data_IF_866250511406
#
_entry.id   IF_866250511406
#
_cell.length_a   1.000
_cell.length_b   1.000
_cell.length_c   1.000
_cell.angle_alpha   90.00
_cell.angle_beta   90.00
_cell.angle_gamma   90.00
#
_symmetry.space_group_name_H-M   'P 1'
#
loop_
_entity.id
_entity.type
_entity.pdbx_description
1 polymer ?
#
# COMPACT_ATOMS: atom_id res chain seq x y z
N UNK A 1 -17.06 -12.71 6.69
CA UNK A 1 -16.00 -13.23 5.87
C UNK A 1 -16.54 -14.59 5.62
N UNK A 2 -16.29 -15.06 4.53
CA UNK A 2 -16.07 -16.39 4.40
C UNK A 2 -14.66 -16.85 3.73
N UNK A 3 -14.07 -18.02 4.09
CA UNK A 3 -13.31 -19.16 4.10
C UNK A 3 -13.24 -19.41 2.81
N UNK A 4 -12.52 -19.37 1.79
CA UNK A 4 -12.62 -20.23 0.35
C UNK A 4 -12.57 -21.77 0.51
N UNK A 5 -11.45 -21.84 1.63
CA UNK A 5 -11.37 -24.06 1.16
C UNK A 5 -12.18 -24.55 2.22
N UNK A 6 -13.01 -24.27 3.00
CA UNK A 6 -14.46 -24.94 3.47
C UNK A 6 -15.91 -23.87 3.78
N UNK A 7 -15.58 -22.99 3.51
CA UNK A 7 -16.71 -22.04 3.39
C UNK A 7 -16.80 -21.71 4.68
N UNK A 8 -16.44 -22.25 5.99
CA UNK A 8 -16.82 -21.19 7.25
C UNK A 8 -16.91 -19.82 6.79
N UNK A 9 -17.48 -19.34 8.14
CA UNK A 9 -18.16 -17.92 7.77
C UNK A 9 -17.55 -17.36 9.18
N UNK A 10 -17.26 -15.93 8.88
CA UNK A 10 -16.76 -15.19 10.30
C UNK A 10 -17.22 -13.82 10.23
N UNK A 11 -17.52 -13.06 11.46
CA UNK A 11 -17.98 -11.99 11.34
C UNK A 11 -16.86 -11.18 11.29
N UNK A 12 -17.29 -9.48 10.86
CA UNK A 12 -16.30 -8.63 11.27
C UNK A 12 -15.58 -8.64 12.43
N UNK A 13 -15.76 -9.08 13.21
CA UNK A 13 -14.74 -9.13 14.46
C UNK A 13 -13.98 -10.71 14.63
N UNK A 14 -14.23 -11.31 13.63
CA UNK A 14 -13.19 -12.77 13.47
C UNK A 14 -14.29 -13.44 14.15
N UNK A 15 -15.35 -13.69 14.87
CA UNK A 15 -15.62 -14.97 15.41
C UNK A 15 -16.70 -15.68 13.95
N UNK A 16 -16.97 -17.31 14.69
CA UNK A 16 -17.22 -17.67 13.56
C UNK A 16 -19.10 -17.64 13.78
N UNK A 17 -19.39 -17.76 12.71
CA UNK A 17 -21.38 -17.55 12.93
C UNK A 17 -21.71 -18.49 11.47
N UNK A 18 -21.17 -19.45 11.26
CA UNK A 18 -21.10 -20.03 10.48
C UNK A 18 -20.25 -21.67 9.86
N UNK A 19 -21.29 -22.87 10.02
CA UNK A 19 -20.21 -23.66 9.63
C UNK A 19 -20.70 -24.67 8.49
N UNK A 20 -20.47 -24.74 7.19
CA UNK A 20 -21.47 -25.65 5.88
C UNK A 20 -21.53 -26.86 6.29
N UNK A 21 -22.72 -27.36 6.62
CA UNK A 21 -22.60 -28.91 6.89
C UNK A 21 -22.40 -29.35 8.09
N UNK A 22 -22.54 -28.47 8.87
CA UNK A 22 -22.36 -28.25 10.46
C UNK A 22 -22.64 -29.74 10.89
N UNK A 23 -24.06 -30.46 10.64
CA UNK A 23 -24.20 -31.79 11.10
C UNK A 23 -23.57 -32.87 10.69
N UNK A 24 -22.59 -33.09 9.86
CA UNK A 24 -21.49 -33.61 9.61
C UNK A 24 -20.04 -34.05 11.02
N UNK A 25 -20.17 -32.91 11.72
CA UNK A 25 -19.32 -32.75 12.84
C UNK A 25 -19.62 -33.06 14.14
N UNK A 26 -21.32 -34.63 14.09
CA UNK A 26 -22.07 -34.93 15.12
C UNK A 26 -21.92 -33.81 16.24
N UNK A 27 -22.30 -32.68 16.05
CA UNK A 27 -22.40 -31.66 17.75
C UNK A 27 -20.92 -31.81 18.32
N UNK A 28 -19.52 -32.02 18.22
CA UNK A 28 -18.42 -31.64 18.38
C UNK A 28 -18.40 -30.64 18.25
N UNK A 29 -18.38 -29.47 16.99
CA UNK A 29 -18.06 -28.05 16.81
C UNK A 29 -19.22 -27.58 16.89
N UNK A 30 -18.77 -26.69 18.55
CA UNK A 30 -20.02 -25.54 18.54
C UNK A 30 -19.53 -24.19 17.65
N UNK A 31 -20.36 -23.72 16.89
CA UNK A 31 -19.90 -22.55 16.50
C UNK A 31 -19.87 -21.33 17.31
N UNK A 32 -20.36 -21.80 18.59
CA UNK A 32 -20.08 -20.29 19.18
C UNK A 32 -18.69 -20.75 20.25
N UNK A 33 -18.01 -21.38 20.12
CA UNK A 33 -16.19 -21.58 20.38
C UNK A 33 -15.59 -20.36 20.61
N UNK A 34 -15.22 -19.68 21.02
CA UNK A 34 -14.22 -18.78 20.69
C UNK A 34 -12.48 -19.06 19.78
N UNK A 35 -12.53 -20.50 20.28
CA UNK A 35 -11.51 -21.49 19.98
C UNK A 35 -11.45 -21.08 17.92
N UNK A 36 -12.59 -21.26 17.78
CA UNK A 36 -12.86 -21.03 16.35
C UNK A 36 -12.99 -19.86 15.10
N UNK A 37 -12.43 -19.10 16.45
CA UNK A 37 -12.17 -18.07 15.57
C UNK A 37 -11.56 -17.32 14.60
N UNK A 38 -11.23 -16.35 14.03
CA UNK A 38 -10.10 -15.90 13.29
C UNK A 38 -9.10 -15.52 14.62
N UNK A 39 -8.18 -15.74 14.36
CA UNK A 39 -6.50 -15.17 15.60
C UNK A 39 -6.57 -13.71 15.16
N UNK A 40 -6.34 -12.99 16.15
CA UNK A 40 -6.26 -11.40 16.44
C UNK A 40 -4.72 -11.09 15.86
N UNK A 41 -4.67 -10.12 15.41
CA UNK A 41 -3.56 -9.07 15.52
C UNK A 41 -3.11 -8.64 17.01
N UNK A 42 -2.60 -8.92 17.71
CA UNK A 42 -1.80 -8.31 18.70
C UNK A 42 -1.88 -7.20 18.65
N UNK A 43 -1.33 -6.42 17.96
CA UNK A 43 -1.82 -4.55 18.06
C UNK A 43 -2.24 -4.28 16.36
N UNK A 44 -3.24 -3.24 16.44
CA UNK A 44 -3.64 -2.47 15.46
C UNK A 44 -4.20 -1.10 15.87
N UNK A 45 -2.92 -0.41 14.61
CA UNK A 45 -3.47 1.04 15.06
C UNK A 45 -3.60 1.74 13.86
N UNK A 46 -4.34 3.27 13.52
CA UNK A 46 -4.41 3.65 12.35
C UNK A 46 -3.55 5.13 12.52
N UNK A 47 -2.79 5.20 11.06
CA UNK A 47 -2.64 7.10 11.09
C UNK A 47 -2.87 7.37 9.74
N UNK A 48 -3.54 8.41 10.22
CA UNK A 48 -4.33 9.19 9.08
C UNK A 48 -5.55 8.38 7.77
N UNK A 49 -6.13 7.25 8.77
CA UNK A 49 -6.60 6.31 8.05
C UNK A 49 -6.13 4.97 7.36
N UNK A 50 -4.83 5.36 7.51
CA UNK A 50 -3.79 3.95 7.49
C UNK A 50 -3.81 2.76 8.10
N UNK A 51 -4.30 1.75 8.03
CA UNK A 51 -4.48 0.58 9.14
C UNK A 51 -3.00 0.10 9.45
N UNK A 52 -2.76 0.08 10.03
CA UNK A 52 -1.52 -1.10 10.62
C UNK A 52 -1.26 -2.51 11.45
N UNK A 53 -1.07 -3.33 11.54
CA UNK A 53 -0.87 -4.73 11.97
C UNK A 53 0.51 -5.06 12.60
N UNK A 54 0.19 -5.45 14.10
CA UNK A 54 1.62 -6.14 14.37
C UNK A 54 1.58 -7.55 14.77
N UNK A 55 2.22 -8.46 14.12
CA UNK A 55 2.34 -9.98 15.27
C UNK A 55 2.44 -9.87 16.28
N UNK A 56 3.60 -9.05 16.59
CA UNK A 56 4.43 -9.10 17.55
C UNK A 56 3.40 -8.22 18.72
N UNK A 57 3.06 -8.86 19.95
CA UNK A 57 2.39 -8.35 20.93
C UNK A 57 3.29 -6.97 21.54
N UNK A 58 4.55 -6.81 22.08
CA UNK A 58 5.38 -5.94 22.74
C UNK A 58 5.75 -5.24 21.16
N UNK A 59 6.01 -4.13 21.64
CA UNK A 59 7.09 -3.60 20.77
C UNK A 59 6.90 -1.67 20.98
N UNK A 60 7.66 -1.04 19.75
CA UNK A 60 7.13 0.63 19.66
C UNK A 60 5.72 1.39 19.99
N UNK A 61 5.31 2.25 20.43
CA UNK A 61 3.78 2.25 19.38
C UNK A 61 3.49 2.87 18.20
N UNK A 62 2.96 2.77 17.10
CA UNK A 62 2.92 3.07 15.32
C UNK A 62 3.63 4.16 15.73
N UNK A 63 3.33 5.31 16.36
CA UNK A 63 3.74 6.89 15.75
C UNK A 63 5.42 6.71 16.25
N UNK A 64 5.84 5.73 16.92
CA UNK A 64 7.41 5.71 17.27
C UNK A 64 7.87 4.94 15.99
N UNK A 65 6.92 3.65 15.81
CA UNK A 65 7.27 2.84 14.97
C UNK A 65 8.40 3.60 13.36
N UNK A 66 6.90 4.95 12.92
CA UNK A 66 7.04 5.18 11.82
C UNK A 66 8.15 6.98 11.90
N UNK A 67 8.09 6.98 12.82
CA UNK A 67 9.05 7.90 13.14
C UNK A 67 8.79 9.19 12.16
N UNK A 68 9.75 9.58 11.65
CA UNK A 68 10.15 10.70 10.74
C UNK A 68 9.13 10.06 9.07
N UNK A 69 8.90 8.71 8.55
CA UNK A 69 8.22 8.81 7.48
C UNK A 69 6.49 8.85 8.28
N UNK A 70 6.05 9.63 8.87
CA UNK A 70 4.86 10.28 9.62
C UNK A 70 4.91 11.28 8.37
N UNK A 71 5.60 12.61 8.04
CA UNK A 71 5.81 13.62 7.24
C UNK A 71 5.43 13.06 6.10
N UNK A 72 5.98 11.80 5.20
CA UNK A 72 5.29 11.13 4.29
C UNK A 72 3.72 11.17 3.78
N UNK A 73 3.44 10.53 4.69
CA UNK A 73 2.15 10.06 5.16
C UNK A 73 1.33 11.16 5.00
N UNK A 74 1.79 12.41 6.04
CA UNK A 74 0.69 13.69 6.08
C UNK A 74 1.07 14.29 4.81
N UNK A 75 2.07 14.20 4.27
CA UNK A 75 2.25 15.31 3.07
C UNK A 75 1.65 14.80 1.63
N UNK A 76 1.39 13.08 1.91
CA UNK A 76 0.17 12.30 1.14
C UNK A 76 -1.21 12.95 1.20
N UNK A 77 -1.10 13.22 2.42
CA UNK A 77 -2.70 13.50 2.76
C UNK A 77 -3.45 14.89 2.25
N UNK A 78 -2.00 15.47 3.01
CA UNK A 78 -2.55 17.07 2.79
C UNK A 78 -2.55 17.55 1.09
N UNK A 79 -2.04 16.63 0.00
CA UNK A 79 -2.42 16.94 -1.17
C UNK A 79 -4.11 16.69 -1.41
N UNK A 80 -4.70 15.73 -0.84
CA UNK A 80 -5.75 16.12 -1.28
C UNK A 80 -6.99 16.61 -0.52
N UNK A 81 -7.44 17.35 -1.57
CA UNK A 81 -8.26 18.98 -1.32
C UNK A 81 -9.34 19.07 -0.26
N UNK A 82 -9.80 17.38 -0.02
CA UNK A 82 -11.04 17.25 1.38
C UNK A 82 -10.24 17.36 2.46
N UNK A 83 -8.63 16.47 2.12
CA UNK A 83 -8.15 16.64 3.80
C UNK A 83 -8.42 14.70 3.94
N UNK A 84 -8.62 14.19 3.00
CA UNK A 84 -9.13 12.59 3.14
C UNK A 84 -8.44 11.94 1.89
N UNK A 85 -8.11 10.82 2.07
CA UNK A 85 -7.70 9.86 0.42
C UNK A 85 -8.43 8.81 0.47
N UNK A 86 -9.29 9.03 -0.50
CA UNK A 86 -10.31 7.83 -0.86
C UNK A 86 -9.58 6.92 -1.78
N UNK A 87 -9.59 5.34 -1.38
CA UNK A 87 -9.13 4.29 -2.47
C UNK A 87 -10.01 3.59 -2.89
N UNK A 88 -10.95 4.45 -3.79
CA UNK A 88 -11.69 3.53 -4.67
C UNK A 88 -11.29 3.11 -5.93
N UNK A 89 -10.31 3.03 -6.35
CA UNK A 89 -10.00 2.46 -7.53
C UNK A 89 -9.39 0.61 -7.52
N UNK A 90 -9.43 -0.10 -6.12
CA UNK A 90 -9.41 -1.13 -6.45
C UNK A 90 -7.76 -1.46 -5.81
N UNK A 91 -7.31 -2.65 -6.44
CA UNK A 91 -5.98 -3.12 -6.07
C UNK A 91 -5.97 -3.63 -6.87
N UNK A 92 -4.12 -4.01 -7.32
CA UNK A 92 -3.33 -4.77 -8.34
C UNK A 92 -2.72 -5.50 -7.56
N UNK A 93 -2.69 -7.01 -8.06
CA UNK A 93 -1.79 -8.20 -7.52
C UNK A 93 -0.67 -8.91 -8.37
N UNK A 94 0.28 -8.02 -8.12
CA UNK A 94 0.98 -9.14 -8.99
C UNK A 94 2.06 -10.01 -8.59
N UNK A 95 2.49 -11.34 -8.87
CA UNK A 95 3.48 -12.14 -8.23
C UNK A 95 4.40 -12.30 -9.47
N UNK A 96 5.87 -11.56 -9.08
CA UNK A 96 6.90 -12.48 -9.31
C UNK A 96 7.76 -13.13 -8.71
N UNK A 97 9.01 -13.94 -9.64
CA UNK A 97 9.79 -14.86 -9.00
C UNK A 97 10.94 -13.94 -8.93
N UNK A 98 11.37 -13.39 -8.15
CA UNK A 98 12.95 -12.41 -7.52
C UNK A 98 13.07 -12.04 -6.71
N UNK A 99 13.92 -11.55 -6.17
CA UNK A 99 14.07 -11.06 -4.70
C UNK A 99 13.82 -9.84 -4.15
N UNK A 100 12.69 -9.65 -3.32
CA UNK A 100 12.38 -9.17 -2.79
C UNK A 100 13.03 -7.50 -2.76
N UNK A 101 14.27 -7.84 -2.11
CA UNK A 101 15.17 -6.66 -1.87
C UNK A 101 15.68 -5.72 -3.71
N UNK A 102 15.44 -6.57 -4.64
CA UNK A 102 15.54 -6.15 -5.95
C UNK A 102 14.91 -4.78 -6.28
N UNK A 103 13.37 -4.85 -5.68
CA UNK A 103 12.48 -4.62 -5.95
C UNK A 103 12.18 -3.30 -4.82
N UNK A 104 12.69 -3.61 -4.19
CA UNK A 104 13.16 -2.11 -2.91
C UNK A 104 14.13 -1.35 -3.22
N UNK A 105 15.05 -1.81 -3.55
CA UNK A 105 16.34 -0.88 -4.04
C UNK A 105 15.76 -0.45 -5.15
N UNK A 106 15.07 -1.02 -6.49
CA UNK A 106 14.13 -0.22 -7.84
C UNK A 106 13.37 1.46 -7.38
N UNK A 107 12.63 0.77 -6.03
CA UNK A 107 11.71 1.54 -5.75
C UNK A 107 12.13 3.11 -5.18
N UNK A 108 13.84 2.79 -4.60
CA UNK A 108 14.74 3.71 -4.11
C UNK A 108 15.46 4.45 -5.11
N UNK A 109 15.41 4.15 -6.58
CA UNK A 109 16.17 4.64 -7.71
C UNK A 109 15.67 5.45 -8.56
N UNK A 110 16.18 6.23 -8.35
CA UNK A 110 15.25 7.48 -9.74
C UNK A 110 16.13 7.23 -11.15
N UNK A 111 17.63 7.13 -10.90
CA UNK A 111 18.06 6.86 -12.18
C UNK A 111 17.94 6.59 -12.94
N UNK A 112 17.42 4.86 -13.18
CA UNK A 112 16.98 3.84 -14.17
C UNK A 112 15.57 4.37 -14.43
N UNK A 113 14.75 5.56 -13.77
CA UNK A 113 13.30 5.69 -14.52
C UNK A 113 13.04 6.50 -15.78
N UNK A 114 14.68 7.26 -15.92
CA UNK A 114 14.77 8.43 -17.32
C UNK A 114 15.20 7.43 -18.30
N UNK A 115 15.49 6.46 -17.68
CA UNK A 115 16.18 5.48 -19.00
C UNK A 115 15.52 3.68 -19.35
N UNK A 116 15.48 3.46 -18.69
CA UNK A 116 14.06 2.35 -18.54
C UNK A 116 13.09 2.55 -18.50
N UNK A 117 12.77 3.60 -17.95
CA UNK A 117 11.04 3.83 -18.73
C UNK A 117 11.09 5.19 -19.50
N UNK A 118 12.15 5.45 -20.18
CA UNK A 118 12.38 6.27 -21.27
C UNK A 118 10.96 6.60 -22.26
N UNK A 119 10.64 5.66 -23.07
CA UNK A 119 9.82 5.07 -24.14
C UNK A 119 8.20 5.41 -23.25
N UNK A 120 7.74 5.31 -22.05
CA UNK A 120 7.24 5.87 -21.32
C UNK A 120 6.89 7.18 -21.21
N UNK A 121 7.53 7.93 -20.91
CA UNK A 121 7.71 9.17 -20.74
C UNK A 121 7.48 10.08 -22.31
N UNK A 122 8.38 9.37 -23.45
CA UNK A 122 8.27 9.82 -24.63
C UNK A 122 6.73 10.05 -25.68
N UNK A 123 6.19 9.02 -24.81
CA UNK A 123 4.91 8.67 -25.18
C UNK A 123 3.87 9.36 -24.87
N UNK A 124 4.30 9.60 -23.00
CA UNK A 124 3.05 10.41 -22.41
C UNK A 124 3.36 12.44 -23.13
N UNK A 125 4.27 12.56 -23.19
CA UNK A 125 5.24 13.82 -24.13
C UNK A 125 4.54 13.88 -25.11
N UNK A 126 4.27 13.00 -25.86
CA UNK A 126 3.63 13.26 -27.40
C UNK A 126 2.25 13.13 -27.24
N UNK A 127 1.66 12.26 -25.95
CA UNK A 127 0.20 12.71 -25.91
C UNK A 127 -0.41 14.10 -25.57
N UNK A 128 0.62 14.75 -24.57
CA UNK A 128 0.03 15.94 -23.99
C UNK A 128 0.76 16.66 -25.02
N UNK A 129 1.47 16.96 -26.09
CA UNK A 129 1.56 17.80 -26.93
C UNK A 129 0.31 17.82 -27.99
N UNK A 130 -0.35 16.81 -27.70
CA UNK A 130 -1.57 16.84 -28.74
C UNK A 130 -3.02 17.11 -27.78
N UNK A 131 -2.66 17.27 -26.43
CA UNK A 131 -3.94 18.23 -26.34
C UNK A 131 -4.07 19.24 -25.80
N UNK A 132 -5.01 19.67 -25.87
CA UNK A 132 -5.54 21.13 -26.10
C UNK A 132 -5.09 21.97 -24.65
N UNK A 133 -4.82 23.07 -25.40
CA UNK A 133 -4.28 24.02 -24.15
C UNK A 133 -4.59 24.18 -23.15
N UNK A 134 -4.48 24.25 -21.88
CA UNK A 134 -4.80 24.02 -20.21
C UNK A 134 -5.73 23.04 -20.49
N UNK A 135 -5.92 21.49 -20.81
CA UNK A 135 -6.22 20.25 -20.55
C UNK A 135 -5.12 19.58 -19.47
N UNK A 136 -5.69 19.24 -18.61
CA UNK A 136 -4.49 18.89 -17.51
C UNK A 136 -5.52 16.90 -16.87
N UNK A 137 -4.12 16.74 -17.44
CA UNK A 137 -4.40 15.18 -17.17
C UNK A 137 -3.23 14.56 -16.29
N UNK A 138 -3.93 14.10 -14.89
CA UNK A 138 -3.10 13.79 -14.03
C UNK A 138 -2.23 12.73 -14.38
N UNK A 139 -2.68 11.73 -14.93
CA UNK A 139 -1.95 10.10 -15.58
C UNK A 139 -1.06 10.56 -16.00
N UNK A 140 -0.99 11.73 -17.18
CA UNK A 140 0.51 12.23 -18.37
C UNK A 140 1.22 12.93 -17.36
N UNK A 141 0.68 13.71 -15.94
CA UNK A 141 2.33 14.07 -15.35
C UNK A 141 2.68 13.29 -14.20
N UNK A 142 2.23 11.99 -14.14
CA UNK A 142 2.73 11.23 -13.43
C UNK A 142 3.68 10.39 -14.47
N UNK A 143 3.61 10.28 -15.54
CA UNK A 143 4.16 9.01 -16.78
C UNK A 143 5.45 10.56 -17.31
N UNK A 144 4.97 11.55 -17.38
CA UNK A 144 6.11 12.86 -17.58
C UNK A 144 7.06 12.82 -15.85
N UNK A 145 6.75 12.76 -14.53
CA UNK A 145 7.27 12.55 -13.55
C UNK A 145 8.87 11.92 -13.47
N UNK A 146 8.46 10.55 -14.67
CA UNK A 146 9.52 9.72 -14.69
C UNK A 146 10.71 10.17 -15.67
N UNK A 147 10.45 10.89 -16.32
CA UNK A 147 11.61 11.55 -16.95
C UNK A 147 11.85 12.66 -16.82
N UNK A 148 12.68 13.42 -15.25
CA UNK A 148 13.23 13.96 -14.47
C UNK A 148 14.25 14.22 -15.05
N UNK A 149 14.27 15.65 -15.69
CA UNK A 149 15.84 16.10 -15.96
C UNK A 149 16.74 16.01 -15.23
N UNK A 150 18.18 15.63 -15.77
CA UNK A 150 19.30 15.18 -15.13
C UNK A 150 19.58 16.33 -13.89
N UNK A 151 19.34 17.96 -14.46
CA UNK A 151 19.59 18.71 -13.56
C UNK A 151 18.62 19.31 -12.25
N UNK A 152 17.42 18.26 -12.12
CA UNK A 152 16.33 18.20 -10.94
C UNK A 152 17.08 17.01 -10.36
N UNK A 153 17.85 16.02 -10.98
CA UNK A 153 18.11 14.80 -9.96
C UNK A 153 18.77 15.44 -8.22
N UNK A 154 19.69 16.43 -8.59
CA UNK A 154 20.68 16.83 -7.76
C UNK A 154 19.48 17.88 -6.72
N UNK A 155 18.37 17.91 -6.85
CA UNK A 155 17.15 18.69 -5.70
C UNK A 155 16.05 17.22 -5.28
N UNK A 156 16.68 16.14 -5.32
CA UNK A 156 15.74 14.73 -4.96
C UNK A 156 16.50 14.28 -3.90
N UNK A 157 15.96 14.37 -2.54
CA UNK A 157 16.23 13.76 -1.78
C UNK A 157 15.74 12.12 -1.82
N UNK A 158 16.20 11.30 -0.97
CA UNK A 158 16.16 10.18 -0.90
C UNK A 158 16.57 10.14 1.03
N UNK A 159 15.45 9.44 1.60
CA UNK A 159 15.51 9.50 3.29
C UNK A 159 15.33 7.93 3.10
N UNK A 160 16.18 7.82 4.29
CA UNK A 160 16.44 6.40 4.62
C UNK A 160 16.45 6.33 6.28
N UNK A 161 15.12 5.90 7.26
CA UNK A 161 15.26 5.69 8.24
C UNK A 161 15.21 4.46 9.13
N UNK A 162 15.33 4.34 10.61
CA UNK A 162 15.55 3.11 10.80
C UNK A 162 14.27 2.21 11.15
N UNK A 163 14.45 0.88 10.84
CA UNK A 163 12.75 0.11 10.36
C UNK A 163 12.78 -0.22 9.06
N UNK A 164 13.79 0.67 8.20
CA UNK A 164 13.50 -0.14 7.41
C UNK A 164 12.53 1.05 5.88
N UNK A 165 12.28 2.34 6.93
CA UNK A 165 11.23 3.34 6.28
C UNK A 165 12.41 3.84 5.24
N UNK A 166 11.97 3.64 3.70
CA UNK A 166 12.11 5.55 2.60
C UNK A 166 11.26 6.08 2.46
N UNK A 167 11.59 7.00 2.08
CA UNK A 167 10.61 8.04 0.93
C UNK A 167 11.22 8.71 0.04
N UNK A 168 10.99 9.49 -1.07
CA UNK A 168 11.68 10.41 -2.01
C UNK A 168 11.10 11.76 -1.90
N UNK A 169 11.38 12.58 -1.91
CA UNK A 169 10.67 14.00 -2.40
C UNK A 169 11.85 14.69 -3.24
N UNK A 170 11.13 16.07 -3.80
CA UNK A 170 11.39 16.81 -4.12
C UNK A 170 11.71 17.98 -3.58
#
# INVERSE_FOLDING_TARGET
MGCRSHGWVFSTDGSLIGIPHGKGYNGKLDPKDPALGLDRAPRVESYRGFVFASRAADGPSLADYLGPMTRAIDNMVARAPSGEIEMTGGGFRQRYRGNWKLHMENANDLMHASIVHASSVDSAQAVADDLADGAEDHALQMFKGNGLPLEMMDKVEIHGFPGGHSYICL
#
